data_IF_364285498593
#
_entry.id   IF_364285498593
#
_cell.length_a   1.000
_cell.length_b   1.000
_cell.length_c   1.000
_cell.angle_alpha   90.00
_cell.angle_beta   90.00
_cell.angle_gamma   90.00
#
_symmetry.space_group_name_H-M   'P 1'
#
loop_
_entity.id
_entity.type
_entity.pdbx_description
1 polymer ?
#
# COMPACT_ATOMS: atom_id res chain seq x y z
N UNK A 1 16.87 10.46 -4.64
CA UNK A 1 16.70 11.30 -4.12
C UNK A 1 15.61 10.84 -3.00
N UNK A 2 15.66 11.25 -1.82
CA UNK A 2 14.34 10.72 -1.18
C UNK A 2 13.16 11.45 -1.30
N UNK A 3 12.06 10.57 -1.01
CA UNK A 3 10.83 10.94 -0.86
C UNK A 3 10.29 11.60 0.18
N UNK A 4 9.66 12.19 0.44
CA UNK A 4 8.99 13.34 1.30
C UNK A 4 7.49 12.55 1.69
N UNK A 5 6.80 12.27 2.35
CA UNK A 5 5.37 11.82 3.20
C UNK A 5 5.30 13.64 3.64
N UNK A 6 4.24 14.28 2.71
CA UNK A 6 3.67 15.46 2.43
C UNK A 6 2.54 15.28 3.81
N UNK A 7 1.70 14.54 3.04
CA UNK A 7 0.31 13.98 3.73
C UNK A 7 -0.59 13.13 4.04
N UNK A 8 -0.98 12.67 4.69
CA UNK A 8 -1.97 11.16 4.35
C UNK A 8 -3.14 11.59 4.80
N UNK A 9 -4.14 10.56 4.22
CA UNK A 9 -5.07 10.14 4.24
C UNK A 9 -6.14 8.98 4.25
N UNK A 10 -7.26 8.83 4.69
CA UNK A 10 -7.90 7.72 4.78
C UNK A 10 -7.77 6.93 3.33
N UNK A 11 -8.07 5.61 3.09
CA UNK A 11 -8.46 4.81 2.27
C UNK A 11 -8.89 3.65 2.36
N UNK A 12 -10.41 3.86 2.50
CA UNK A 12 -11.36 3.07 3.22
C UNK A 12 -11.90 2.06 1.38
N UNK A 13 -11.47 1.59 1.29
CA UNK A 13 -12.27 0.28 -0.10
C UNK A 13 -11.07 0.14 -0.81
N UNK A 14 -10.02 0.46 -0.70
CA UNK A 14 -8.50 0.27 -1.46
C UNK A 14 -7.64 -0.54 -1.26
N UNK A 15 -7.13 -1.41 -1.97
CA UNK A 15 -5.78 -2.62 -1.55
C UNK A 15 -4.58 -2.35 -2.96
N UNK A 16 -3.93 -2.52 -2.26
CA UNK A 16 -2.50 -3.45 -3.16
C UNK A 16 -2.42 -4.08 -3.85
N UNK A 17 -2.12 -4.63 -4.80
CA UNK A 17 -1.95 -5.87 -5.63
C UNK A 17 -0.76 -6.15 -5.70
N UNK A 18 -0.11 -7.48 -5.37
CA UNK A 18 0.73 -7.97 -5.56
C UNK A 18 0.81 -8.93 -6.10
N UNK A 19 2.11 -9.38 -7.33
CA UNK A 19 2.66 -10.36 -7.78
C UNK A 19 3.57 -10.90 -7.74
N UNK A 20 3.28 -12.71 -7.00
CA UNK A 20 4.80 -12.76 -6.90
C UNK A 20 4.64 -14.53 -8.03
N UNK A 21 5.76 -15.67 -7.67
CA UNK A 21 5.66 -16.63 -8.21
C UNK A 21 4.65 -17.79 -8.28
N UNK A 22 3.87 -17.10 -6.31
CA UNK A 22 2.68 -18.03 -5.78
C UNK A 22 1.13 -17.76 -6.36
N UNK A 23 1.27 -16.09 -6.90
CA UNK A 23 0.03 -15.90 -7.90
C UNK A 23 -0.30 -14.43 -7.36
N UNK A 24 -0.92 -13.88 -7.47
CA UNK A 24 -1.29 -12.39 -6.75
C UNK A 24 -1.83 -12.19 -5.31
N UNK A 25 -1.44 -11.39 -4.80
CA UNK A 25 -2.25 -10.73 -3.30
C UNK A 25 -3.08 -9.70 -3.44
N UNK A 26 -3.16 -9.43 -2.60
CA UNK A 26 -4.53 -8.12 -2.42
C UNK A 26 -4.16 -8.09 -0.82
N UNK A 27 -3.70 -6.80 -0.26
CA UNK A 27 -3.37 -6.47 1.24
C UNK A 27 -4.60 -5.19 1.17
N UNK A 28 -5.18 -4.80 2.08
CA UNK A 28 -5.77 -3.76 2.50
C UNK A 28 -5.18 -2.85 2.78
N UNK A 29 -5.33 -1.31 2.14
CA UNK A 29 -4.19 0.05 2.31
C UNK A 29 -4.84 0.05 4.29
N UNK A 30 -3.54 0.96 4.71
CA UNK A 30 -3.81 1.75 5.57
C UNK A 30 -4.21 2.71 5.34
N UNK A 31 -3.43 3.70 4.50
CA UNK A 31 -3.62 4.85 4.48
C UNK A 31 -3.31 5.07 3.35
N UNK A 32 -3.67 6.46 2.52
CA UNK A 32 -2.78 7.55 1.35
C UNK A 32 -2.10 7.87 1.68
N UNK A 33 -0.72 8.03 1.51
CA UNK A 33 0.14 8.81 1.85
C UNK A 33 0.45 10.06 0.19
N UNK A 34 0.30 11.23 0.32
CA UNK A 34 0.68 11.94 -0.84
C UNK A 34 1.90 12.30 -0.75
N UNK A 35 3.02 11.59 -1.68
CA UNK A 35 4.27 11.50 -1.51
C UNK A 35 5.21 12.84 -2.78
N UNK A 36 6.28 13.83 -1.81
CA UNK A 36 7.06 14.17 -2.78
C UNK A 36 8.58 13.95 -3.17
N UNK A 37 8.74 14.21 -4.81
CA UNK A 37 10.01 13.48 -5.18
C UNK A 37 10.38 14.69 -5.81
N UNK A 38 11.54 14.80 -5.42
CA UNK A 38 11.72 16.19 -6.08
C UNK A 38 10.52 17.51 -6.89
N UNK A 39 10.01 17.68 -8.36
CA UNK A 39 9.13 18.35 -8.19
C UNK A 39 8.24 18.02 -8.50
N UNK A 40 7.99 16.02 -8.43
CA UNK A 40 6.67 15.37 -8.42
C UNK A 40 6.31 14.76 -7.48
N UNK A 41 5.33 15.09 -7.67
CA UNK A 41 4.08 14.28 -6.31
C UNK A 41 2.99 12.93 -6.80
N UNK A 42 2.78 12.18 -6.02
CA UNK A 42 2.29 10.79 -6.27
C UNK A 42 1.66 10.56 -4.76
N UNK A 43 0.08 9.77 -5.47
CA UNK A 43 -0.27 8.61 -3.99
C UNK A 43 0.07 8.21 -4.15
N UNK A 44 1.03 7.54 -2.95
CA UNK A 44 1.23 5.95 -2.45
C UNK A 44 0.62 5.35 -1.39
N UNK A 45 0.27 4.26 -1.77
CA UNK A 45 -0.75 3.68 -0.21
C UNK A 45 0.51 3.00 0.89
N UNK A 46 0.30 3.05 1.88
CA UNK A 46 0.70 2.19 3.12
C UNK A 46 0.05 1.55 3.06
N UNK A 47 0.81 0.16 3.27
CA UNK A 47 0.13 -1.60 3.49
C UNK A 47 0.81 -1.11 4.94
N UNK A 48 0.43 -2.68 5.69
CA UNK A 48 1.54 -3.63 6.39
C UNK A 48 2.87 -4.42 6.16
N UNK A 49 3.70 -4.06 6.79
CA UNK A 49 4.76 -4.71 6.45
C UNK A 49 4.87 -5.85 6.52
N UNK A 50 5.10 -6.45 5.24
CA UNK A 50 5.19 -7.98 5.60
C UNK A 50 6.54 -8.72 6.42
N UNK A 51 5.88 -9.71 7.58
CA UNK A 51 6.80 -9.86 8.84
C UNK A 51 7.77 -10.88 7.88
N UNK A 52 8.34 -10.67 6.56
CA UNK A 52 9.96 -11.32 6.10
C UNK A 52 10.48 -9.93 6.07
N UNK A 53 10.35 -9.38 6.14
CA UNK A 53 11.00 -7.74 5.59
C UNK A 53 12.17 -7.54 7.10
N UNK A 54 12.53 -6.89 6.86
CA UNK A 54 14.00 -6.79 7.76
C UNK A 54 13.63 -5.08 7.50
N UNK A 55 13.29 -4.30 9.32
CA UNK A 55 13.76 -3.09 9.11
C UNK A 55 12.77 -2.65 10.10
N UNK A 56 12.72 -1.01 10.73
CA UNK A 56 12.26 -0.92 12.09
C UNK A 56 11.21 -0.36 10.85
N UNK A 57 9.79 -0.54 11.98
CA UNK A 57 8.18 -0.14 11.55
C UNK A 57 7.21 -1.08 11.42
N UNK A 58 6.31 -1.21 11.22
CA UNK A 58 5.07 -2.00 10.82
C UNK A 58 4.67 -2.04 9.45
N UNK A 59 4.93 -0.42 8.80
CA UNK A 59 3.66 -0.01 7.91
C UNK A 59 5.01 0.65 6.72
N UNK A 60 4.78 0.32 5.77
CA UNK A 60 5.63 0.48 4.72
C UNK A 60 4.96 1.14 3.36
N UNK A 61 5.67 1.99 2.55
CA UNK A 61 4.86 2.05 1.26
C UNK A 61 4.93 0.94 0.68
N UNK A 62 3.23 1.02 0.03
CA UNK A 62 3.55 -0.39 -0.83
C UNK A 62 4.09 -0.67 -2.25
N UNK A 63 4.87 0.66 -3.04
CA UNK A 63 5.49 0.51 -4.01
C UNK A 63 7.06 -0.22 -3.68
N UNK A 64 6.88 0.10 -2.13
CA UNK A 64 8.68 -0.30 -1.87
C UNK A 64 8.65 -1.95 -1.56
N UNK A 65 7.68 -2.49 -1.70
CA UNK A 65 7.31 -4.02 -1.13
C UNK A 65 7.56 -4.93 -2.75
N UNK A 66 8.44 -5.96 -2.52
CA UNK A 66 8.66 -6.51 -4.18
C UNK A 66 7.38 -7.02 -4.49
N UNK A 67 7.28 -6.99 -5.85
CA UNK A 67 5.95 -7.13 -6.22
C UNK A 67 4.98 -6.56 -6.62
N UNK A 68 4.96 -5.32 -6.29
CA UNK A 68 3.78 -4.75 -6.52
C UNK A 68 3.43 -4.29 -7.75
N UNK A 69 2.25 -4.55 -7.82
CA UNK A 69 1.18 -4.25 -9.39
C UNK A 69 0.57 -3.12 -9.60
N UNK A 70 -0.11 -2.64 -8.56
CA UNK A 70 -0.80 -1.39 -8.68
C UNK A 70 -1.47 -1.27 -7.34
N UNK A 71 -2.38 -0.80 -7.44
CA UNK A 71 -4.11 -0.50 -6.34
C UNK A 71 -4.90 -0.67 -6.85
N UNK A 72 -6.45 -1.48 -6.23
CA UNK A 72 -7.41 -1.77 -6.69
C UNK A 72 -8.50 -1.64 -6.07
N UNK A 73 -10.09 -1.51 -5.98
CA UNK A 73 -10.75 -1.28 -5.09
C UNK A 73 -10.04 -2.26 -4.37
N UNK A 74 -11.13 -2.32 -3.59
CA UNK A 74 -10.79 -3.08 -2.09
C UNK A 74 -11.49 -4.41 -2.11
N UNK A 75 -11.39 -5.39 -1.77
CA UNK A 75 -12.38 -6.41 -1.51
C UNK A 75 -13.19 -5.66 -0.36
N UNK A 76 -14.49 -5.52 -0.40
CA UNK A 76 -14.83 -4.91 0.70
C UNK A 76 -15.17 -6.17 1.70
N UNK A 77 -14.99 -5.49 3.12
CA UNK A 77 -15.28 -6.60 3.87
C UNK A 77 -15.95 -7.65 3.77
N UNK A 78 -15.52 -8.35 3.52
CA UNK A 78 -17.17 -9.80 3.09
C UNK A 78 -18.50 -9.65 4.57
N UNK A 79 -19.18 -8.34 3.87
CA UNK A 79 -20.48 -8.79 4.68
C UNK A 79 -21.29 -9.93 5.57
N UNK A 80 -21.12 -10.73 6.16
CA UNK A 80 -22.18 -11.98 5.77
C UNK A 80 -23.81 -11.14 5.51
N UNK A 81 -24.06 -11.40 4.43
CA UNK A 81 -25.09 -11.15 3.97
C UNK A 81 -26.08 -11.62 5.28
N UNK A 82 -25.89 -11.18 5.48
CA UNK A 82 -27.23 -11.14 5.95
C UNK A 82 -27.13 -11.33 5.80
#
# INVERSE_FOLDING_TARGET
MARTIVSIAAAPGWAARFVDDEGDRVVSLLAWALVEDGTSRSLVGFVQRPTIMKGPGWVILADEVDGFDGYTPGPLPTRPSK
#
